data_IF_170690217373
#
_entry.id   IF_170690217373
#
_cell.length_a   1.000
_cell.length_b   1.000
_cell.length_c   1.000
_cell.angle_alpha   90.00
_cell.angle_beta   90.00
_cell.angle_gamma   90.00
#
_symmetry.space_group_name_H-M   'P 1'
#
loop_
_entity.id
_entity.type
_entity.pdbx_description
1 polymer ?
#
# COMPACT_ATOMS: atom_id res chain seq x y z
N UNK A 1 26.86 -6.22 3.81
CA UNK A 1 26.21 -5.16 2.83
C UNK A 1 25.35 -4.12 4.11
N UNK A 2 25.41 -2.84 3.71
CA UNK A 2 24.58 -1.90 4.27
C UNK A 2 23.09 -1.88 4.52
N UNK A 3 22.69 -1.64 5.76
CA UNK A 3 21.21 -2.10 6.02
C UNK A 3 20.68 -0.63 6.34
N UNK A 4 19.15 -0.55 5.88
CA UNK A 4 18.13 0.46 6.01
C UNK A 4 17.70 0.20 7.52
N UNK A 5 17.47 1.19 9.01
CA UNK A 5 17.40 0.59 9.66
C UNK A 5 15.97 1.41 10.43
N UNK A 6 14.58 1.00 11.02
CA UNK A 6 13.67 2.07 11.25
C UNK A 6 12.50 1.36 12.53
N UNK A 7 12.39 2.36 13.46
CA UNK A 7 11.47 1.47 14.41
C UNK A 7 10.56 0.81 14.00
N UNK A 8 10.15 -0.39 14.54
CA UNK A 8 8.89 -0.81 13.72
C UNK A 8 9.18 -2.03 12.49
N UNK A 9 10.38 -2.27 12.52
CA UNK A 9 10.67 -2.62 10.96
C UNK A 9 10.42 -4.26 10.98
N UNK A 10 10.78 -5.00 12.30
CA UNK A 10 10.24 -6.33 12.38
C UNK A 10 9.02 -6.84 12.57
N UNK A 11 8.19 -5.43 12.63
CA UNK A 11 6.93 -5.85 12.90
C UNK A 11 5.72 -5.86 11.51
N UNK A 12 6.75 -5.31 10.80
CA UNK A 12 5.96 -4.57 9.45
C UNK A 12 6.25 -5.50 8.41
N UNK A 13 7.57 -6.43 8.55
CA UNK A 13 8.31 -7.26 7.28
C UNK A 13 7.52 -8.29 6.73
N UNK A 14 6.67 -8.65 8.01
CA UNK A 14 6.14 -9.98 7.79
C UNK A 14 4.59 -9.76 7.55
N UNK A 15 4.14 -8.22 7.77
CA UNK A 15 2.65 -8.03 8.05
C UNK A 15 1.86 -8.27 6.84
N UNK A 16 2.63 -8.04 5.56
CA UNK A 16 1.86 -8.54 4.16
C UNK A 16 1.16 -10.05 4.28
N UNK A 17 1.67 -10.98 4.77
CA UNK A 17 1.52 -12.02 5.29
C UNK A 17 0.14 -12.38 6.22
N UNK A 18 0.35 -11.65 7.21
CA UNK A 18 -1.25 -11.56 7.89
C UNK A 18 -2.07 -10.72 7.26
N UNK A 19 -2.24 -9.70 6.19
CA UNK A 19 -3.61 -9.42 6.10
C UNK A 19 -4.50 -10.32 5.45
N UNK A 20 -5.80 -9.81 6.02
CA UNK A 20 -6.72 -11.17 5.87
C UNK A 20 -7.16 -11.00 4.24
N UNK A 21 -6.80 -12.17 3.92
CA UNK A 21 -7.87 -12.34 2.30
C UNK A 21 -9.78 -12.23 2.45
N UNK A 22 -9.95 -11.05 1.75
CA UNK A 22 -11.76 -10.57 1.22
C UNK A 22 -12.08 -11.02 -0.08
N UNK A 23 -12.72 -11.42 -0.11
CA UNK A 23 -13.90 -11.56 -1.37
C UNK A 23 -14.45 -10.52 -2.22
N UNK A 24 -14.07 -9.75 -3.36
CA UNK A 24 -14.49 -8.77 -3.47
C UNK A 24 -16.32 -8.60 -3.97
N UNK A 25 -16.94 -7.76 -3.59
CA UNK A 25 -18.39 -7.86 -4.15
C UNK A 25 -18.83 -7.01 -4.78
N UNK A 26 -19.08 -7.36 -6.00
CA UNK A 26 -19.37 -6.53 -7.05
C UNK A 26 -20.53 -5.23 -6.84
N UNK A 27 -20.16 -4.21 -6.79
CA UNK A 27 -21.16 -2.98 -6.94
C UNK A 27 -21.90 -2.38 -8.07
N UNK A 28 -21.03 -2.54 -9.34
CA UNK A 28 -21.78 -1.79 -10.63
C UNK A 28 -20.43 -2.39 -11.32
N UNK A 29 -21.29 -2.32 -13.29
CA UNK A 29 -20.52 -1.72 -14.20
C UNK A 29 -20.65 -0.43 -14.69
N UNK A 30 -19.80 0.10 -15.67
CA UNK A 30 -19.72 0.85 -16.88
C UNK A 30 -19.78 0.15 -18.33
N UNK A 31 -20.86 0.15 -18.87
CA UNK A 31 -20.83 0.38 -20.50
C UNK A 31 -21.33 1.31 -21.29
N UNK A 32 -20.16 1.55 -22.37
CA UNK A 32 -20.54 3.04 -23.22
C UNK A 32 -21.37 4.07 -22.58
N UNK A 33 -20.55 4.37 -21.15
CA UNK A 33 -20.57 5.88 -20.24
C UNK A 33 -21.99 5.33 -19.23
N UNK A 34 -23.04 4.27 -19.45
CA UNK A 34 -23.98 3.99 -18.95
C UNK A 34 -23.13 3.16 -17.58
N UNK A 35 -24.15 3.10 -16.16
CA UNK A 35 -23.67 2.18 -15.34
C UNK A 35 -25.05 0.94 -15.56
N UNK A 36 -24.11 -0.10 -15.25
CA UNK A 36 -24.91 -1.15 -15.11
C UNK A 36 -24.84 -1.78 -13.88
N UNK A 37 -25.99 -2.80 -13.52
CA UNK A 37 -25.63 -3.95 -12.15
C UNK A 37 -24.95 -5.00 -12.35
N UNK A 38 -24.71 -5.12 -13.21
CA UNK A 38 -23.92 -6.51 -13.97
C UNK A 38 -22.36 -6.25 -14.05
N UNK A 39 -21.58 -7.04 -13.91
CA UNK A 39 -19.85 -7.09 -13.95
C UNK A 39 -20.23 -6.95 -16.26
N UNK A 40 -19.37 -5.95 -16.10
CA UNK A 40 -19.10 -5.77 -17.67
C UNK A 40 -17.72 -6.59 -18.02
N UNK A 41 -17.53 -7.57 -19.13
CA UNK A 41 -16.99 -8.38 -19.75
C UNK A 41 -15.54 -7.36 -20.12
N UNK A 42 -14.93 -6.13 -19.36
CA UNK A 42 -14.35 -5.58 -20.10
C UNK A 42 -12.85 -5.55 -19.70
N UNK A 43 -12.61 -6.48 -18.63
CA UNK A 43 -11.31 -6.83 -18.34
C UNK A 43 -10.52 -5.85 -17.08
N UNK A 44 -11.61 -4.93 -17.27
CA UNK A 44 -11.12 -3.69 -16.27
C UNK A 44 -11.94 -3.53 -14.89
N UNK A 45 -11.25 -3.29 -13.96
CA UNK A 45 -11.61 -3.29 -12.56
C UNK A 45 -11.45 -2.21 -11.41
N UNK A 46 -12.20 -1.62 -10.93
CA UNK A 46 -11.96 -0.41 -9.67
C UNK A 46 -12.33 -0.85 -8.50
N UNK A 47 -11.47 -1.41 -7.73
CA UNK A 47 -11.86 -1.92 -6.74
C UNK A 47 -11.38 -0.40 -5.07
N UNK A 48 -12.75 -0.69 -4.82
CA UNK A 48 -12.68 0.83 -3.47
C UNK A 48 -12.38 -0.23 -2.19
N UNK A 49 -11.55 -0.21 -1.66
CA UNK A 49 -11.11 -0.33 -0.41
C UNK A 49 -9.88 0.25 0.20
N UNK A 50 -9.02 -0.19 1.31
CA UNK A 50 -7.80 -0.02 1.88
C UNK A 50 -6.87 -0.93 0.95
N UNK A 51 -5.54 -0.13 -0.11
CA UNK A 51 -5.23 -0.87 -0.91
C UNK A 51 -4.55 -2.44 -0.45
N UNK A 52 -3.78 -2.21 0.82
CA UNK A 52 -2.91 -3.61 1.78
C UNK A 52 -4.36 -4.89 1.56
N UNK A 53 -5.60 -4.12 1.81
CA UNK A 53 -6.17 -5.62 1.63
C UNK A 53 -6.78 -5.84 -0.24
N UNK A 54 -6.90 -4.85 -0.61
CA UNK A 54 -7.21 -4.96 -2.29
C UNK A 54 -6.17 -5.50 -3.02
N UNK A 55 -4.90 -5.47 -2.70
CA UNK A 55 -3.57 -5.94 -3.31
C UNK A 55 -3.97 -7.33 -2.66
N UNK A 56 -3.88 -7.83 -1.66
CA UNK A 56 -3.99 -9.05 -0.96
C UNK A 56 -5.13 -9.97 -1.90
N UNK A 57 -6.14 -9.39 -2.08
CA UNK A 57 -7.41 -9.72 -2.40
C UNK A 57 -7.31 -10.30 -4.22
N UNK A 58 -6.24 -9.37 -4.83
CA UNK A 58 -6.35 -9.67 -6.09
C UNK A 58 -5.13 -10.64 -6.51
N UNK A 59 -4.53 -10.90 -5.26
CA UNK A 59 -3.08 -11.95 -5.20
C UNK A 59 -3.06 -13.32 -6.08
N UNK A 60 -4.37 -14.10 -5.90
CA UNK A 60 -4.63 -15.29 -6.32
C UNK A 60 -5.10 -15.26 -7.69
N UNK A 61 -5.16 -14.29 -8.38
CA UNK A 61 -5.69 -14.30 -9.58
C UNK A 61 -4.62 -13.42 -10.47
N UNK A 62 -3.79 -12.53 -9.96
CA UNK A 62 -2.91 -11.96 -10.89
C UNK A 62 -1.64 -11.83 -10.01
N UNK A 63 -1.03 -12.88 -9.12
CA UNK A 63 0.64 -13.58 -9.19
C UNK A 63 1.25 -13.11 -10.09
N UNK A 64 2.24 -12.80 -10.39
CA UNK A 64 2.87 -13.00 -11.47
C UNK A 64 2.48 -12.45 -13.09
N UNK A 65 1.72 -11.87 -12.59
CA UNK A 65 0.99 -11.40 -14.22
C UNK A 65 0.63 -9.90 -14.47
N UNK A 66 1.24 -8.87 -13.60
CA UNK A 66 0.79 -7.89 -13.80
C UNK A 66 2.36 -7.10 -14.77
N UNK A 67 2.17 -6.73 -15.85
CA UNK A 67 3.07 -6.10 -16.51
C UNK A 67 3.61 -4.77 -16.09
N UNK A 68 3.32 -3.67 -15.78
CA UNK A 68 3.19 -2.32 -15.44
C UNK A 68 2.70 -2.22 -13.90
N UNK A 69 3.07 -1.49 -13.21
CA UNK A 69 2.51 -0.93 -12.04
C UNK A 69 3.00 0.56 -11.80
N UNK A 70 2.00 1.63 -11.55
CA UNK A 70 2.43 2.75 -11.30
C UNK A 70 1.60 3.30 -10.12
N UNK A 71 2.27 4.03 -9.20
CA UNK A 71 1.78 4.42 -7.61
C UNK A 71 2.36 5.72 -7.38
N UNK A 72 1.93 6.83 -7.27
CA UNK A 72 1.63 8.30 -6.75
C UNK A 72 1.29 7.85 -5.11
N UNK A 73 2.35 6.80 -4.38
CA UNK A 73 2.32 7.40 -2.55
C UNK A 73 2.21 8.77 -1.90
N UNK A 74 1.46 8.79 -0.79
CA UNK A 74 1.88 10.43 0.34
C UNK A 74 3.37 10.38 -0.07
N UNK A 75 3.80 12.01 -0.01
CA UNK A 75 5.43 12.16 -0.31
C UNK A 75 5.82 12.37 1.19
N UNK A 76 5.62 12.13 2.06
CA UNK A 76 5.19 12.62 3.87
C UNK A 76 5.83 13.97 3.84
N UNK A 77 5.52 15.15 3.64
CA UNK A 77 5.51 16.35 3.50
C UNK A 77 5.70 17.33 4.97
N UNK A 78 4.86 17.08 5.75
CA UNK A 78 4.61 17.03 6.75
C UNK A 78 3.43 17.90 7.14
N UNK A 79 3.14 18.55 5.69
CA UNK A 79 2.33 18.74 5.96
C UNK A 79 0.35 18.17 5.31
N UNK A 80 0.67 16.56 5.76
CA UNK A 80 -0.62 15.94 5.40
C UNK A 80 -1.06 15.75 6.69
N UNK A 81 -2.62 15.30 6.98
CA UNK A 81 -3.07 14.99 7.76
C UNK A 81 -3.44 13.15 7.48
N UNK A 82 -2.73 12.84 6.85
CA UNK A 82 -2.62 11.49 6.97
C UNK A 82 -2.63 10.48 8.07
N UNK A 83 -3.49 8.96 8.39
CA UNK A 83 -3.14 8.85 9.56
C UNK A 83 -2.44 7.53 9.17
N UNK A 84 -1.49 6.42 9.93
CA UNK A 84 -0.70 5.33 9.94
C UNK A 84 -2.64 4.34 10.60
N UNK A 85 -2.74 3.83 9.47
CA UNK A 85 -3.98 3.00 9.98
C UNK A 85 -3.80 1.60 9.23
N UNK A 86 -2.67 1.02 9.18
CA UNK A 86 -2.78 0.02 8.78
C UNK A 86 -3.04 -0.83 10.43
N UNK A 87 -3.57 -2.19 10.30
CA UNK A 87 -4.39 -2.92 11.54
C UNK A 87 -3.33 -3.65 12.37
N UNK A 88 -2.33 -3.01 12.47
CA UNK A 88 -1.16 -3.95 13.25
C UNK A 88 -1.36 -4.09 14.55
N UNK A 89 -1.59 -5.65 15.27
CA UNK A 89 -2.79 -5.55 16.37
C UNK A 89 -1.31 -6.03 16.91
N UNK A 90 -0.17 -4.80 17.39
CA UNK A 90 0.47 -5.05 18.26
C UNK A 90 0.79 -3.87 19.42
N UNK A 91 0.80 -3.98 20.88
CA UNK A 91 0.50 -2.58 21.65
C UNK A 91 1.45 -1.69 21.67
N UNK A 92 2.80 -1.80 20.72
CA UNK A 92 4.03 -0.96 20.70
C UNK A 92 3.50 0.14 19.54
N UNK A 93 2.68 -0.28 18.57
CA UNK A 93 2.93 0.39 17.85
C UNK A 93 1.15 0.65 17.77
N UNK A 94 0.28 0.21 18.17
CA UNK A 94 -1.05 0.75 18.25
C UNK A 94 -1.18 2.42 19.17
N UNK A 95 -0.16 2.42 19.87
CA UNK A 95 0.43 3.85 20.53
C UNK A 95 1.01 4.94 19.61
N UNK A 96 1.61 4.71 19.00
CA UNK A 96 2.15 5.80 17.95
C UNK A 96 1.37 5.74 16.42
N UNK A 97 0.45 4.47 15.91
CA UNK A 97 -0.27 4.84 15.17
C UNK A 97 -1.72 5.69 15.44
N UNK A 98 -2.14 5.76 16.59
CA UNK A 98 -3.02 6.98 16.44
C UNK A 98 -2.77 8.26 17.06
N UNK A 99 -1.77 8.90 16.86
CA UNK A 99 -1.00 10.19 17.12
C UNK A 99 -0.53 10.56 16.07
N UNK A 100 -1.41 11.75 15.43
CA UNK A 100 -0.96 12.28 14.05
C UNK A 100 0.54 12.61 13.76
N UNK A 101 1.13 12.24 12.29
CA UNK A 101 2.21 12.29 12.22
C UNK A 101 2.36 13.87 12.12
N UNK A 102 3.09 14.45 13.42
CA UNK A 102 3.41 15.87 13.30
C UNK A 102 4.04 16.62 12.36
N UNK A 103 4.40 17.60 12.54
CA UNK A 103 5.40 18.64 11.75
C UNK A 103 6.84 18.37 12.27
N UNK A 104 7.71 17.94 11.21
CA UNK A 104 9.22 18.15 11.30
C UNK A 104 9.64 19.06 12.19
N UNK A 105 9.94 18.55 13.17
CA UNK A 105 10.58 18.56 14.67
C UNK A 105 9.58 18.27 16.19
N UNK A 106 8.77 18.08 16.09
CA UNK A 106 7.38 17.11 16.88
C UNK A 106 7.44 15.79 16.87
N UNK A 107 7.83 14.96 15.66
CA UNK A 107 7.58 13.92 15.55
C UNK A 107 8.94 13.31 14.39
N UNK A 108 9.89 12.77 15.33
CA UNK A 108 11.28 11.79 14.97
C UNK A 108 11.02 10.83 14.39
N UNK A 109 9.26 9.78 14.02
CA UNK A 109 9.32 8.83 13.46
C UNK A 109 8.04 9.01 12.33
N UNK A 110 8.41 9.64 11.88
CA UNK A 110 7.77 9.96 10.52
C UNK A 110 8.06 9.66 9.49
N UNK A 111 9.08 9.39 9.11
CA UNK A 111 10.07 8.44 8.24
C UNK A 111 9.91 6.76 8.63
N UNK A 112 9.86 6.66 9.85
CA UNK A 112 9.66 5.27 10.30
C UNK A 112 8.33 4.85 9.96
N UNK A 113 7.42 5.80 10.31
CA UNK A 113 5.82 5.49 9.82
C UNK A 113 5.57 5.19 8.48
N UNK A 114 6.27 5.84 7.80
CA UNK A 114 6.20 6.54 6.77
C UNK A 114 6.27 4.67 5.91
N UNK A 115 7.84 4.18 5.51
CA UNK A 115 8.07 3.16 5.63
C UNK A 115 7.53 1.51 6.24
N UNK A 116 6.84 2.06 7.33
CA UNK A 116 5.90 0.94 8.04
C UNK A 116 4.72 0.51 6.97
N UNK A 117 4.19 1.79 6.70
CA UNK A 117 3.19 2.15 5.38
C UNK A 117 3.29 1.09 4.15
N UNK A 118 4.41 1.72 3.43
CA UNK A 118 4.85 1.60 2.48
C UNK A 118 4.93 -0.45 2.04
N UNK A 119 5.98 -0.59 3.37
CA UNK A 119 6.61 -1.88 3.26
C UNK A 119 5.88 -3.28 2.60
N UNK A 120 5.05 -3.16 3.43
CA UNK A 120 4.31 -4.08 3.17
C UNK A 120 2.90 -3.94 1.84
N UNK A 121 3.18 -2.87 1.34
CA UNK A 121 2.13 -2.74 0.15
C UNK A 121 3.25 -3.39 -1.09
N UNK A 122 4.46 -2.50 -0.98
CA UNK A 122 5.25 -2.84 -1.97
C UNK A 122 5.77 -4.13 -2.03
N UNK A 123 5.90 -5.21 -0.57
CA UNK A 123 5.64 -6.93 -1.11
C UNK A 123 5.04 -6.86 -1.93
N UNK A 124 3.56 -6.72 -1.46
CA UNK A 124 2.44 -7.49 -2.23
C UNK A 124 3.04 -6.78 -3.58
N UNK A 125 2.97 -5.75 -3.98
CA UNK A 125 3.26 -5.00 -5.34
C UNK A 125 4.49 -6.31 -5.87
N UNK A 126 5.16 -6.11 -5.87
CA UNK A 126 6.32 -7.00 -5.91
C UNK A 126 6.13 -8.65 -6.64
N UNK A 127 5.12 -9.19 -5.59
CA UNK A 127 4.39 -10.49 -5.65
C UNK A 127 3.79 -10.11 -7.15
N UNK A 128 3.09 -9.41 -7.50
CA UNK A 128 1.68 -9.16 -8.41
C UNK A 128 2.75 -8.58 -10.07
N UNK A 129 3.80 -8.38 -9.64
CA UNK A 129 4.90 -7.72 -10.74
C UNK A 129 5.44 -9.24 -11.59
N UNK A 130 4.71 -9.34 -13.10
CA UNK A 130 5.26 -10.35 -14.13
C UNK A 130 6.90 -10.41 -13.38
N UNK A 131 7.43 -11.74 -13.44
CA UNK A 131 9.22 -11.86 -13.38
C UNK A 131 9.62 -12.16 -14.07
N UNK A 132 9.39 -12.30 -15.28
CA UNK A 132 10.31 -11.94 -16.76
C UNK A 132 10.78 -10.67 -17.21
N UNK A 133 9.59 -9.45 -16.55
CA UNK A 133 9.94 -8.03 -17.23
C UNK A 133 9.12 -6.78 -16.53
N UNK A 134 8.28 -7.58 -15.20
CA UNK A 134 7.40 -6.69 -15.00
C UNK A 134 7.98 -5.16 -14.94
N UNK A 135 7.86 -4.08 -14.67
CA UNK A 135 8.04 -2.97 -14.46
C UNK A 135 7.07 -1.88 -13.04
N UNK A 136 8.24 -1.47 -12.29
CA UNK A 136 7.18 -0.27 -11.46
C UNK A 136 7.94 0.75 -11.44
N UNK A 137 6.86 1.66 -11.47
CA UNK A 137 6.68 3.39 -11.53
C UNK A 137 6.26 3.60 -10.05
N UNK A 138 6.90 4.90 -9.37
CA UNK A 138 6.73 5.87 -7.98
C UNK A 138 7.50 6.88 -8.04
N UNK A 139 6.16 7.56 -8.14
CA UNK A 139 6.19 9.09 -7.81
C UNK A 139 6.73 9.19 -6.74
N UNK A 140 7.72 10.12 -6.28
CA UNK A 140 8.36 10.46 -5.16
C UNK A 140 8.98 11.98 -5.35
N UNK A 141 9.08 12.65 -4.22
CA UNK A 141 9.40 14.24 -3.38
C UNK A 141 11.27 13.76 -3.00
N UNK A 142 11.69 14.79 -2.67
CA UNK A 142 13.11 14.73 -2.03
C UNK A 142 12.97 14.41 -0.61
N UNK A 143 11.68 14.20 -0.18
CA UNK A 143 11.79 13.91 1.67
C UNK A 143 11.91 12.40 1.66
N UNK A 144 11.25 11.61 0.98
CA UNK A 144 11.68 10.18 0.75
C UNK A 144 12.37 9.55 -0.14
N UNK A 145 12.78 9.97 -0.80
CA UNK A 145 13.36 9.38 -1.84
C UNK A 145 14.56 8.86 -2.00
N UNK A 146 14.97 8.99 -0.65
CA UNK A 146 16.22 8.37 -0.19
C UNK A 146 16.43 6.97 0.29
N UNK A 147 14.57 6.79 1.31
CA UNK A 147 14.00 5.90 1.86
C UNK A 147 13.29 5.08 1.41
N UNK A 148 12.78 5.25 0.34
CA UNK A 148 12.00 4.19 -0.87
C UNK A 148 12.86 2.98 -1.62
#
# INVERSE_FOLDING_TARGET
MPTLHWIGKEKVINHHMDVPFKVLEHSYGFDNGEKTETETKSGNKIIHGDNLEALKTILPEYEGRIDCIYIDPPYNTGNETWVYNDNVNDQRIKKWIKEVVGKEGDDLSRHDKWLCMMYPRLKLLHKLLNEEGGIIFISIDDNELANL
#
